data_IF_700462803396
#
_entry.id   IF_700462803396
#
_cell.length_a   1.000
_cell.length_b   1.000
_cell.length_c   1.000
_cell.angle_alpha   90.00
_cell.angle_beta   90.00
_cell.angle_gamma   90.00
#
_symmetry.space_group_name_H-M   'P 1'
#
loop_
_entity.id
_entity.type
_entity.pdbx_description
1 polymer ?
#
# COMPACT_ATOMS: atom_id res chain seq x y z
N UNK A 1 -32.16 -19.90 8.16
CA UNK A 1 -31.14 -20.54 6.75
C UNK A 1 -30.69 -19.56 6.32
N UNK A 2 -29.11 -19.17 6.59
CA UNK A 2 -28.21 -18.21 5.96
C UNK A 2 -28.13 -18.74 4.30
N UNK A 3 -28.31 -17.82 3.41
CA UNK A 3 -27.99 -18.19 2.20
C UNK A 3 -26.91 -18.20 1.89
N UNK A 4 -26.10 -19.31 1.82
CA UNK A 4 -24.79 -19.48 1.34
C UNK A 4 -24.64 -18.81 -0.06
N UNK A 5 -23.75 -17.41 0.11
CA UNK A 5 -23.62 -16.52 -1.18
C UNK A 5 -22.27 -17.02 -1.56
N UNK A 6 -22.90 -17.49 -3.25
CA UNK A 6 -21.58 -18.21 -4.06
C UNK A 6 -20.07 -17.07 -4.06
N UNK A 7 -19.25 -17.60 -4.78
CA UNK A 7 -17.97 -17.21 -4.54
C UNK A 7 -18.08 -15.65 -5.66
N UNK A 8 -19.08 -16.16 -6.37
CA UNK A 8 -18.75 -15.47 -7.82
C UNK A 8 -19.90 -14.04 -7.02
N UNK A 9 -21.11 -14.62 -6.72
CA UNK A 9 -22.18 -13.50 -6.24
C UNK A 9 -21.00 -12.54 -5.31
N UNK A 10 -20.49 -12.55 -4.33
CA UNK A 10 -19.33 -11.94 -3.37
C UNK A 10 -18.54 -11.19 -4.25
N UNK A 11 -17.68 -12.15 -5.31
CA UNK A 11 -16.81 -11.04 -6.48
C UNK A 11 -17.75 -9.91 -6.87
N UNK A 12 -18.91 -10.37 -7.60
CA UNK A 12 -19.35 -9.61 -7.96
C UNK A 12 -19.91 -7.98 -7.51
N UNK A 13 -20.66 -8.46 -6.07
CA UNK A 13 -20.69 -7.55 -4.99
C UNK A 13 -19.51 -6.78 -4.83
N UNK A 14 -18.46 -6.86 -4.66
CA UNK A 14 -17.43 -6.17 -4.03
C UNK A 14 -16.98 -5.46 -5.53
N UNK A 15 -17.10 -6.10 -6.68
CA UNK A 15 -16.80 -5.19 -7.62
C UNK A 15 -17.68 -4.17 -7.99
N UNK A 16 -18.88 -4.14 -7.60
CA UNK A 16 -20.24 -3.26 -7.70
C UNK A 16 -19.81 -2.14 -6.65
N UNK A 17 -19.34 -2.42 -5.34
CA UNK A 17 -18.85 -1.67 -4.70
C UNK A 17 -17.44 -0.73 -5.08
N UNK A 18 -16.89 -1.26 -5.33
CA UNK A 18 -15.32 -0.53 -5.89
C UNK A 18 -15.62 0.34 -6.89
N UNK A 19 -16.42 0.06 -7.71
CA UNK A 19 -17.69 1.16 -8.68
C UNK A 19 -17.67 2.32 -8.16
N UNK A 20 -18.96 2.11 -6.72
CA UNK A 20 -19.13 2.61 -6.05
C UNK A 20 -18.49 3.80 -5.03
N UNK A 21 -17.39 3.31 -4.53
CA UNK A 21 -16.03 3.82 -4.04
C UNK A 21 -15.06 5.03 -4.77
N UNK A 22 -15.22 4.45 -6.54
CA UNK A 22 -14.59 5.09 -7.59
C UNK A 22 -15.20 6.14 -7.83
N UNK A 23 -16.43 6.50 -7.46
CA UNK A 23 -17.19 7.97 -7.70
C UNK A 23 -16.84 9.20 -6.57
N UNK A 24 -16.21 8.30 -5.53
CA UNK A 24 -15.84 9.26 -4.30
C UNK A 24 -14.54 9.45 -3.90
N UNK A 25 -14.15 8.78 -4.52
CA UNK A 25 -12.49 8.60 -4.16
C UNK A 25 -11.39 8.65 -5.24
N UNK A 26 -10.20 8.94 -4.79
CA UNK A 26 -9.13 8.75 -5.99
C UNK A 26 -7.77 8.24 -5.43
N UNK A 27 -7.26 7.43 -6.48
CA UNK A 27 -6.40 6.21 -5.23
C UNK A 27 -4.80 7.42 -6.09
N UNK A 28 -4.07 7.28 -5.12
CA UNK A 28 -2.78 7.67 -4.89
C UNK A 28 -2.18 6.59 -4.93
N UNK A 29 -1.67 5.95 -6.16
CA UNK A 29 -0.24 4.95 -5.81
C UNK A 29 1.15 5.37 -5.30
N UNK A 30 1.80 4.83 -4.46
CA UNK A 30 3.39 5.19 -3.82
C UNK A 30 3.79 3.76 -4.44
N UNK A 31 4.88 3.97 -5.05
CA UNK A 31 5.54 2.62 -5.69
C UNK A 31 7.13 3.18 -5.57
N UNK A 32 7.72 1.97 -5.23
CA UNK A 32 9.47 2.02 -5.06
C UNK A 32 9.26 1.25 -6.36
N UNK A 33 10.50 1.38 -7.73
CA UNK A 33 10.41 0.79 -8.66
C UNK A 33 11.78 0.50 -8.52
N UNK A 34 12.79 -0.43 -9.27
CA UNK A 34 14.26 -0.41 -9.47
C UNK A 34 14.88 0.59 -10.03
N UNK A 35 14.29 0.81 -11.17
CA UNK A 35 14.42 2.26 -12.03
C UNK A 35 14.60 3.54 -11.25
N UNK A 36 13.98 3.68 -10.27
CA UNK A 36 13.91 5.04 -9.90
C UNK A 36 14.07 4.90 -8.24
N UNK A 37 14.84 4.22 -7.67
CA UNK A 37 15.77 4.00 -6.40
C UNK A 37 16.83 4.71 -7.01
N UNK A 38 17.21 5.69 -6.40
CA UNK A 38 18.29 6.64 -6.04
C UNK A 38 19.71 5.26 -5.85
N UNK A 39 20.67 5.33 -6.35
CA UNK A 39 21.74 4.23 -6.43
C UNK A 39 22.61 4.59 -5.19
N UNK A 40 22.28 5.81 -4.52
CA UNK A 40 22.54 5.90 -3.20
C UNK A 40 22.47 5.39 -2.09
N UNK A 41 21.09 4.27 -1.82
CA UNK A 41 20.94 3.47 -0.67
C UNK A 41 21.17 2.55 -0.98
N UNK A 42 21.98 1.70 -0.14
CA UNK A 42 22.77 0.72 -0.45
C UNK A 42 21.64 -0.82 0.03
N UNK A 43 21.46 -1.29 -1.59
CA UNK A 43 20.22 -2.21 -1.54
C UNK A 43 21.59 -3.50 -2.55
N UNK A 44 23.05 -3.14 -2.03
CA UNK A 44 23.59 -3.95 -2.31
C UNK A 44 23.03 -5.76 -2.34
N UNK A 45 22.43 -5.92 -1.45
CA UNK A 45 21.02 -7.40 -1.03
C UNK A 45 20.35 -6.93 -2.30
N UNK A 46 20.43 -8.10 -3.39
CA UNK A 46 19.42 -8.85 -4.60
C UNK A 46 17.91 -9.00 -3.88
N UNK A 47 18.06 -9.38 -2.75
CA UNK A 47 16.80 -9.85 -1.91
C UNK A 47 15.62 -8.37 -1.64
N UNK A 48 16.49 -7.21 -1.21
CA UNK A 48 15.16 -6.09 -1.29
C UNK A 48 14.55 -5.81 -2.68
N UNK A 49 15.63 -5.64 -3.87
CA UNK A 49 15.18 -5.48 -4.82
C UNK A 49 13.82 -6.37 -5.22
N UNK A 50 13.69 -7.62 -5.58
CA UNK A 50 13.00 -8.68 -5.65
C UNK A 50 11.52 -8.65 -4.74
N UNK A 51 11.31 -7.40 -4.15
CA UNK A 51 10.58 -6.96 -3.22
C UNK A 51 9.97 -6.05 -3.87
N UNK A 52 10.57 -5.51 -4.74
CA UNK A 52 9.58 -4.21 -5.73
C UNK A 52 9.00 -4.72 -6.92
N UNK A 53 7.90 -3.90 -6.89
CA UNK A 53 7.17 -4.10 -8.31
C UNK A 53 7.89 -4.01 -9.32
N UNK A 54 7.42 -4.82 -10.83
CA UNK A 54 8.04 -4.40 -11.92
C UNK A 54 7.42 -3.29 -12.89
N UNK A 55 7.65 -2.40 -13.32
CA UNK A 55 6.62 -1.77 -14.18
C UNK A 55 5.43 -2.27 -14.72
N UNK A 56 5.66 -3.48 -15.47
CA UNK A 56 4.39 -4.26 -15.81
C UNK A 56 3.53 -4.69 -14.77
N UNK A 57 3.80 -5.05 -13.58
CA UNK A 57 3.28 -5.02 -12.61
C UNK A 57 2.66 -3.72 -11.80
N UNK A 58 3.26 -2.74 -11.79
CA UNK A 58 2.70 -1.58 -11.44
C UNK A 58 1.17 -1.01 -12.53
N UNK A 59 1.62 -1.32 -13.79
CA UNK A 59 1.18 -0.62 -14.53
C UNK A 59 -0.49 -1.50 -14.62
N UNK A 60 -0.36 -2.61 -14.66
CA UNK A 60 -1.20 -3.55 -14.78
C UNK A 60 -2.27 -3.16 -13.26
N UNK A 61 -1.57 -3.06 -12.14
CA UNK A 61 -2.49 -2.75 -11.23
C UNK A 61 -3.49 -0.88 -11.54
N UNK A 62 -2.34 -0.29 -11.90
CA UNK A 62 -2.68 0.96 -12.61
C UNK A 62 -4.05 0.70 -12.95
N UNK A 63 -3.78 0.41 -14.61
CA UNK A 63 -4.85 0.02 -15.59
C UNK A 63 -5.97 -0.30 -14.96
N UNK A 64 -5.84 -1.62 -13.51
CA UNK A 64 -7.05 -2.19 -13.19
C UNK A 64 -8.05 -1.54 -12.48
N UNK A 65 -7.43 -0.35 -11.63
CA UNK A 65 -8.09 0.31 -10.75
C UNK A 65 -8.62 1.39 -11.78
N UNK A 66 -8.39 2.15 -13.05
CA UNK A 66 -9.01 2.64 -14.08
C UNK A 66 -9.81 2.64 -14.71
N UNK A 67 -10.06 0.82 -14.62
CA UNK A 67 -11.03 0.15 -15.40
C UNK A 67 -12.04 0.04 -14.91
N UNK A 68 -12.12 0.23 -13.51
CA UNK A 68 -13.37 0.18 -12.26
C UNK A 68 -13.67 1.30 -12.35
N UNK A 69 -13.15 2.86 -13.03
CA UNK A 69 -13.09 3.88 -12.95
C UNK A 69 -12.72 4.72 -11.30
N UNK A 70 -11.53 4.39 -11.78
CA UNK A 70 -10.63 5.09 -10.44
C UNK A 70 -9.89 5.84 -11.37
N UNK A 71 -9.76 7.37 -10.65
CA UNK A 71 -8.59 8.14 -11.00
C UNK A 71 -7.58 7.77 -10.07
N UNK A 72 -6.51 7.75 -11.16
CA UNK A 72 -4.99 7.33 -10.47
C UNK A 72 -4.10 7.99 -10.58
N UNK A 73 -3.32 8.45 -9.52
CA UNK A 73 -2.09 9.76 -9.16
C UNK A 73 -0.96 8.73 -8.85
N UNK A 74 0.12 8.30 -9.49
CA UNK A 74 1.41 7.76 -8.95
C UNK A 74 2.19 8.56 -9.27
N UNK A 75 3.03 8.05 -7.66
CA UNK A 75 4.20 8.67 -7.05
C UNK A 75 5.42 7.52 -7.33
N UNK A 76 6.82 7.91 -8.05
CA UNK A 76 7.22 6.81 -8.11
C UNK A 76 8.14 6.79 -6.73
N UNK A 77 8.23 7.84 -5.84
CA UNK A 77 8.98 7.37 -4.58
C UNK A 77 8.15 8.71 -3.72
N UNK A 78 8.45 8.01 -2.39
CA UNK A 78 8.15 8.61 -0.94
C UNK A 78 8.22 10.47 -0.75
N UNK A 79 9.72 10.56 -1.41
CA UNK A 79 9.49 12.29 -1.42
C UNK A 79 8.81 12.93 -1.76
N UNK A 80 8.63 12.76 -3.23
CA UNK A 80 7.31 13.13 -4.07
C UNK A 80 5.99 13.10 -3.09
N UNK A 81 5.34 12.16 -2.91
CA UNK A 81 4.48 11.71 -2.15
C UNK A 81 4.44 12.31 -0.90
N UNK A 82 5.68 12.65 -0.02
CA UNK A 82 5.46 13.63 1.50
C UNK A 82 5.49 14.94 0.94
N UNK A 83 6.29 15.33 -0.27
CA UNK A 83 5.67 16.81 -0.71
C UNK A 83 4.63 16.73 -1.29
N UNK A 84 3.60 15.75 -1.97
CA UNK A 84 2.26 16.25 -1.93
C UNK A 84 0.93 16.25 -0.97
N UNK A 85 1.52 15.23 0.24
CA UNK A 85 0.53 14.95 1.34
C UNK A 85 1.26 16.16 2.27
N UNK A 86 1.58 17.01 2.38
CA UNK A 86 2.33 18.01 2.98
C UNK A 86 1.63 19.21 2.88
N UNK A 87 1.21 19.51 1.20
CA UNK A 87 0.75 20.79 0.91
C UNK A 87 -0.78 21.02 1.31
N UNK A 88 -0.57 22.36 2.23
CA UNK A 88 -1.75 22.57 2.68
C UNK A 88 -3.05 23.24 2.28
N UNK A 89 -2.82 23.08 0.53
CA UNK A 89 -3.92 23.19 -0.35
C UNK A 89 -4.20 21.98 -0.62
N UNK A 90 -3.87 20.79 -0.56
CA UNK A 90 -4.51 19.72 -1.25
C UNK A 90 -5.81 19.18 -0.30
N UNK A 91 -6.75 19.03 -0.79
CA UNK A 91 -7.70 18.43 -0.57
C UNK A 91 -7.38 16.80 -0.40
N UNK A 92 -6.92 16.27 0.87
CA UNK A 92 -6.91 15.08 1.05
C UNK A 92 -7.80 14.46 1.23
N UNK A 93 -8.86 14.75 1.56
CA UNK A 93 -10.58 13.34 1.91
C UNK A 93 -10.83 12.94 0.94
N UNK A 94 -10.31 13.11 -0.53
CA UNK A 94 -11.08 12.05 -1.38
C UNK A 94 -10.23 11.47 -1.51
N UNK A 95 -8.90 11.24 -1.61
CA UNK A 95 -8.03 10.08 -1.39
C UNK A 95 -8.04 8.79 -0.82
N UNK A 96 -7.42 7.50 -1.26
CA UNK A 96 -7.14 6.57 -0.94
C UNK A 96 -5.86 6.32 -1.04
N UNK A 97 -4.86 5.83 -0.49
CA UNK A 97 -3.58 5.44 -0.46
C UNK A 97 -3.18 4.40 -0.95
N UNK A 98 -2.68 3.28 -2.15
CA UNK A 98 -2.37 2.14 -2.22
C UNK A 98 -0.74 1.76 -2.19
N UNK A 99 -0.19 1.94 -0.63
CA UNK A 99 1.38 1.80 -1.09
C UNK A 99 2.37 0.28 -1.21
N UNK A 100 2.78 0.55 -1.98
CA UNK A 100 4.37 -0.25 -2.11
C UNK A 100 5.23 -0.12 -2.49
N UNK A 101 5.22 1.28 -1.91
CA UNK A 101 6.89 1.95 -1.57
C UNK A 101 7.49 1.57 -0.53
N UNK A 102 8.58 1.45 -0.15
CA UNK A 102 9.50 0.82 0.51
C UNK A 102 11.26 1.19 0.75
N UNK A 103 11.58 2.67 0.72
CA UNK A 103 12.72 3.09 0.20
C UNK A 103 13.38 2.79 1.87
N UNK A 104 14.75 2.33 1.91
CA UNK A 104 15.20 2.08 2.59
C UNK A 104 15.75 1.10 3.12
N UNK A 105 16.46 0.35 4.23
CA UNK A 105 16.74 -1.33 4.60
C UNK A 105 16.34 -1.60 6.12
N UNK A 106 15.88 -0.29 6.87
CA UNK A 106 15.28 -0.37 8.22
C UNK A 106 13.80 -1.02 8.06
N UNK A 107 13.72 -2.22 9.64
CA UNK A 107 12.59 -2.43 9.82
C UNK A 107 11.16 -1.89 9.42
N UNK A 108 11.20 -0.26 9.50
CA UNK A 108 10.14 0.60 9.52
C UNK A 108 9.98 0.57 8.30
N UNK A 109 10.42 1.21 6.62
CA UNK A 109 10.63 1.53 5.85
C UNK A 109 9.37 1.46 5.51
N UNK A 110 8.41 0.19 5.15
CA UNK A 110 7.42 0.46 5.11
C UNK A 110 6.14 1.17 5.70
N UNK A 111 5.98 1.13 7.18
CA UNK A 111 5.51 2.03 7.83
C UNK A 111 5.36 3.56 7.94
N UNK A 112 6.31 3.60 7.02
CA UNK A 112 6.52 5.43 6.40
C UNK A 112 4.77 5.89 6.20
N UNK A 113 4.61 5.55 4.72
CA UNK A 113 3.54 5.98 3.93
C UNK A 113 2.56 5.64 4.92
N UNK A 114 2.11 4.31 5.46
CA UNK A 114 0.90 4.17 6.16
C UNK A 114 0.88 5.28 7.75
N UNK A 115 2.07 6.24 8.24
CA UNK A 115 2.42 6.64 9.14
C UNK A 115 1.83 8.23 8.47
N UNK A 116 2.05 8.89 7.39
CA UNK A 116 2.47 9.77 6.82
C UNK A 116 0.48 9.83 6.83
N UNK A 117 0.06 8.56 6.17
CA UNK A 117 -1.33 8.92 6.41
C UNK A 117 -2.12 9.09 7.56
N UNK A 118 -2.04 8.22 8.47
CA UNK A 118 -2.85 8.58 10.29
C UNK A 118 -2.29 10.22 10.53
N UNK A 119 -1.20 10.25 10.18
CA UNK A 119 -0.53 11.46 10.30
C UNK A 119 -1.85 12.69 10.08
N UNK A 120 -2.16 12.81 8.84
CA UNK A 120 -2.84 13.23 7.74
C UNK A 120 -3.99 13.12 7.23
N UNK A 121 -4.89 12.35 8.17
CA UNK A 121 -5.77 11.43 8.17
C UNK A 121 -6.33 11.39 6.72
N UNK A 122 -5.74 10.99 5.99
CA UNK A 122 -5.71 10.15 4.79
C UNK A 122 -6.29 8.21 4.80
N UNK A 123 -7.24 8.88 3.96
CA UNK A 123 -7.64 6.92 3.91
C UNK A 123 -6.37 6.19 3.14
N UNK A 124 -6.14 5.05 3.40
CA UNK A 124 -5.19 3.57 2.67
C UNK A 124 -5.82 2.24 2.97
N UNK A 125 -5.20 1.87 1.78
CA UNK A 125 -5.36 0.41 1.56
C UNK A 125 -4.11 -0.39 2.48
N UNK A 126 -4.53 -1.69 3.60
CA UNK A 126 -3.95 -2.18 4.25
C UNK A 126 -3.65 -2.07 5.74
N UNK A 127 -2.40 -2.46 6.23
CA UNK A 127 -2.36 -2.27 7.67
C UNK A 127 -1.88 -1.28 8.26
N UNK A 128 -2.47 -1.12 9.59
CA UNK A 128 -1.84 -0.11 10.42
C UNK A 128 -0.28 -0.03 10.37
N UNK A 129 0.31 1.25 10.66
CA UNK A 129 2.11 1.10 10.58
C UNK A 129 2.24 0.34 11.87
N UNK A 130 2.00 0.05 13.01
CA UNK A 130 2.10 -0.70 13.77
C UNK A 130 2.19 -2.24 13.33
N UNK A 131 1.24 -2.50 13.15
CA UNK A 131 1.31 -3.94 12.15
C UNK A 131 2.30 -4.11 10.99
N UNK A 132 2.37 -3.06 9.80
CA UNK A 132 3.03 -3.26 9.27
C UNK A 132 5.00 -3.57 9.93
N UNK A 133 5.45 -2.51 10.44
CA UNK A 133 6.70 -2.75 11.00
C UNK A 133 6.69 -4.34 12.10
N UNK A 134 5.58 -4.24 12.55
CA UNK A 134 5.58 -6.05 13.76
C UNK A 134 6.07 -6.90 12.36
N UNK A 135 4.76 -7.09 11.41
CA UNK A 135 4.96 -8.14 10.50
C UNK A 135 6.32 -8.38 9.66
N UNK A 136 7.01 -7.29 9.59
CA UNK A 136 8.44 -7.12 9.21
C UNK A 136 9.76 -7.62 10.18
N UNK A 137 9.27 -7.68 11.33
CA UNK A 137 10.32 -8.31 12.60
C UNK A 137 9.65 -9.46 12.86
N UNK A 138 10.37 -10.80 11.60
CA UNK A 138 10.04 -11.92 11.84
C UNK A 138 10.44 -12.74 13.43
N UNK A 139 11.50 -12.30 14.29
CA UNK A 139 11.85 -12.49 15.62
C UNK A 139 10.43 -11.94 16.42
N UNK A 140 10.17 -10.69 16.91
CA UNK A 140 8.91 -10.02 17.57
C UNK A 140 7.68 -10.83 17.35
N UNK A 141 7.32 -11.16 15.79
CA UNK A 141 6.52 -11.53 15.30
C UNK A 141 6.13 -12.95 15.94
N UNK A 142 7.16 -13.74 15.80
CA UNK A 142 6.80 -15.40 15.89
C UNK A 142 6.90 -15.43 17.90
N UNK A 143 7.82 -14.42 18.60
CA UNK A 143 7.89 -14.30 20.06
C UNK A 143 6.23 -14.06 20.17
N UNK A 144 5.51 -13.40 19.66
CA UNK A 144 4.39 -12.80 19.92
C UNK A 144 3.08 -14.17 20.00
N UNK A 145 3.35 -14.95 18.59
CA UNK A 145 2.53 -15.85 18.08
C UNK A 145 2.87 -17.24 19.08
N UNK A 146 3.85 -17.65 19.67
CA UNK A 146 4.20 -18.45 20.54
C UNK A 146 3.78 -18.18 22.08
N UNK A 147 3.71 -16.55 22.57
CA UNK A 147 2.65 -16.05 23.61
C UNK A 147 1.63 -16.70 23.55
N UNK A 148 1.01 -16.75 21.91
CA UNK A 148 -0.60 -17.15 22.10
C UNK A 148 -0.94 -18.48 21.22
N UNK A 149 -0.15 -19.42 21.91
CA UNK A 149 0.29 -20.92 21.16
C UNK A 149 0.06 -20.95 20.12
N UNK A 150 0.81 -20.31 19.56
CA UNK A 150 0.57 -20.35 17.78
C UNK A 150 2.05 -21.09 17.36
N UNK A 151 1.59 -22.04 16.53
CA UNK A 151 3.31 -22.87 16.05
C UNK A 151 3.93 -21.99 15.03
N UNK A 152 4.84 -21.59 15.04
CA UNK A 152 6.03 -20.73 14.14
C UNK A 152 7.52 -21.67 14.46
#
# INVERSE_FOLDING_TARGET
MAKYISALQRIEAMFQSAIEISKKYEIIMVTSNENHTDNTNDYSDNSVKSEFFSDQEQNLIRQTLENIGFKVKQFFNEEDFISFISNPRENLSKYIVLNSAQKGTKIGRKSLIPSLCDLYSVKYIGSNPYIVSLCRDKYRTSCILKQHGIST
#
